data_IF_502992691309
#
_entry.id   IF_502992691309
#
_cell.length_a   1.000
_cell.length_b   1.000
_cell.length_c   1.000
_cell.angle_alpha   90.00
_cell.angle_beta   90.00
_cell.angle_gamma   90.00
#
_symmetry.space_group_name_H-M   'P 1'
#
loop_
_entity.id
_entity.type
_entity.pdbx_description
1 polymer ?
#
# COMPACT_ATOMS: atom_id res chain seq x y z
N UNK A 1 12.30 -10.46 -5.38
CA UNK A 1 11.26 -9.90 -4.77
C UNK A 1 11.49 -8.59 -5.26
N UNK A 2 10.84 -6.97 -5.00
CA UNK A 2 10.98 -5.82 -4.63
C UNK A 2 10.92 -5.70 -3.31
N UNK A 3 11.68 -5.32 -2.19
CA UNK A 3 11.30 -4.54 -1.15
C UNK A 3 11.13 -3.29 -1.57
N UNK A 4 9.63 -3.06 -0.20
CA UNK A 4 9.12 -1.82 -0.19
C UNK A 4 8.71 -1.53 1.24
N UNK A 5 8.78 -0.22 1.44
CA UNK A 5 8.04 0.08 2.50
C UNK A 5 7.53 1.06 2.67
N UNK A 6 6.41 1.35 3.08
CA UNK A 6 4.77 2.16 2.89
C UNK A 6 4.88 2.27 4.27
N UNK A 7 4.36 3.76 3.99
CA UNK A 7 4.26 5.36 5.47
C UNK A 7 2.79 5.62 4.91
N UNK A 8 1.66 5.39 5.70
CA UNK A 8 0.28 5.71 5.34
C UNK A 8 0.14 6.91 6.67
N UNK A 9 -0.54 7.68 6.24
CA UNK A 9 -1.45 8.81 7.19
C UNK A 9 -0.35 9.28 7.72
N UNK A 10 -0.92 9.15 9.07
CA UNK A 10 -0.01 10.10 10.08
C UNK A 10 -0.78 11.10 11.03
N UNK A 11 -0.76 12.32 11.59
CA UNK A 11 -1.35 13.57 11.81
C UNK A 11 -2.90 13.89 11.31
N UNK A 12 -3.99 12.60 10.88
CA UNK A 12 -4.74 12.90 9.91
C UNK A 12 -4.14 13.73 8.71
N UNK A 13 -2.84 12.79 8.04
CA UNK A 13 -2.20 13.54 6.76
C UNK A 13 -2.79 12.20 5.49
N UNK A 14 -3.31 12.71 4.42
CA UNK A 14 -3.54 12.02 3.28
C UNK A 14 -2.27 11.27 2.51
N UNK A 15 -1.19 11.64 2.99
CA UNK A 15 -0.23 11.53 2.03
C UNK A 15 0.19 9.72 2.27
N UNK A 16 0.99 9.10 1.17
CA UNK A 16 1.49 8.14 1.06
C UNK A 16 2.80 7.44 0.70
N UNK A 17 4.25 7.38 1.41
CA UNK A 17 5.25 7.26 0.92
C UNK A 17 5.37 6.58 0.80
N UNK A 18 6.49 5.59 -0.40
CA UNK A 18 6.35 4.40 -0.60
C UNK A 18 8.29 4.65 -0.55
N UNK A 19 8.96 4.02 0.35
CA UNK A 19 10.66 3.67 0.41
C UNK A 19 10.63 2.34 -0.33
N UNK A 20 11.99 2.53 -1.15
CA UNK A 20 12.22 1.79 -2.58
C UNK A 20 14.03 1.10 -1.48
N UNK A 21 13.84 -0.03 -0.50
CA UNK A 21 14.87 -0.73 -0.01
C UNK A 21 16.25 -0.67 -0.84
N UNK A 22 15.94 -1.08 -1.99
CA UNK A 22 17.13 -1.38 -2.72
C UNK A 22 18.04 0.60 -3.12
N UNK A 23 17.12 1.02 -3.50
CA UNK A 23 17.53 2.43 -4.20
C UNK A 23 17.88 3.37 -2.71
N UNK A 24 17.28 2.86 -1.97
CA UNK A 24 17.34 3.59 -0.97
C UNK A 24 16.72 5.10 -0.86
N UNK A 25 15.63 5.29 -1.48
CA UNK A 25 15.57 6.23 -1.91
C UNK A 25 13.63 6.54 -1.71
N UNK A 26 12.98 7.55 -1.34
CA UNK A 26 11.75 7.96 -0.66
C UNK A 26 11.04 8.21 -2.11
N UNK A 27 9.69 7.72 -1.80
CA UNK A 27 8.95 8.28 -3.71
C UNK A 27 7.40 8.50 -2.79
N UNK A 28 6.81 9.66 -3.37
CA UNK A 28 5.91 9.78 -3.24
C UNK A 28 4.63 8.89 -4.01
N UNK A 29 3.19 9.01 -3.43
CA UNK A 29 2.32 8.09 -4.08
C UNK A 29 1.24 8.83 -4.25
N UNK A 30 0.38 9.14 -4.99
CA UNK A 30 -1.20 9.24 -4.81
C UNK A 30 -1.70 9.50 -3.35
N UNK A 31 -1.95 10.61 -2.99
CA UNK A 31 -2.53 10.24 -1.59
C UNK A 31 -3.93 9.92 -1.60
N UNK A 32 -4.25 9.38 -0.28
CA UNK A 32 -5.96 9.13 0.38
C UNK A 32 -6.83 10.19 0.26
N UNK A 33 -8.45 9.83 0.03
CA UNK A 33 -9.33 10.93 -0.03
C UNK A 33 -9.71 11.33 1.46
N UNK A 34 -9.14 10.77 2.14
CA UNK A 34 -8.80 11.07 3.68
C UNK A 34 -7.77 10.81 4.33
N UNK A 35 -7.61 12.06 5.60
CA UNK A 35 -6.72 11.65 6.15
C UNK A 35 -6.66 10.82 7.77
N UNK A 36 -6.09 10.58 8.25
CA UNK A 36 -6.23 9.37 8.97
C UNK A 36 -5.09 9.15 10.04
N UNK A 37 -5.32 8.61 11.70
CA UNK A 37 -4.14 8.76 12.39
C UNK A 37 -4.90 7.21 13.18
N UNK A 38 -3.54 6.23 14.31
CA UNK A 38 -4.03 5.38 14.48
C UNK A 38 -4.88 4.16 13.61
N UNK A 39 -4.46 4.07 12.53
CA UNK A 39 -4.79 2.78 12.00
C UNK A 39 -3.98 1.18 11.93
N UNK A 40 -4.64 0.65 11.34
CA UNK A 40 -3.79 -0.88 10.96
C UNK A 40 -3.62 -0.42 9.77
N UNK A 41 -2.87 -1.48 9.35
CA UNK A 41 -2.08 -1.45 7.90
C UNK A 41 -1.59 -2.84 8.08
N UNK A 42 -2.05 -3.59 6.36
CA UNK A 42 -1.80 -5.20 5.90
C UNK A 42 -1.39 -4.69 4.87
N UNK A 43 -0.52 -5.20 4.07
CA UNK A 43 0.34 -5.38 2.65
C UNK A 43 0.19 -7.34 2.97
N UNK A 44 -0.52 -7.24 1.20
CA UNK A 44 -0.69 -8.61 0.76
C UNK A 44 -0.03 -8.81 -0.87
N UNK A 45 0.69 -9.57 -1.07
CA UNK A 45 1.12 -10.12 -2.64
C UNK A 45 -0.54 -11.08 -2.82
N UNK A 46 -0.99 -10.61 -4.08
CA UNK A 46 -1.53 -11.21 -4.69
C UNK A 46 -1.17 -11.30 -6.33
N UNK A 47 -1.59 -12.75 -6.65
CA UNK A 47 -0.74 -13.42 -8.32
C UNK A 47 -2.13 -12.86 -9.05
N UNK A 48 -1.30 -12.12 -10.11
CA UNK A 48 -2.67 -11.55 -11.29
C UNK A 48 -2.95 -12.24 -12.37
N UNK A 49 -2.62 -13.56 -12.17
CA UNK A 49 -3.50 -14.53 -12.73
C UNK A 49 -3.15 -15.47 -12.07
N UNK A 50 -4.27 -16.78 -12.26
CA UNK A 50 -4.49 -17.83 -11.42
C UNK A 50 -3.44 -18.64 -12.17
N UNK A 51 -3.04 -18.55 -13.24
CA UNK A 51 -1.81 -19.58 -14.30
C UNK A 51 -0.40 -19.29 -13.69
N UNK A 52 -0.46 -17.96 -13.02
CA UNK A 52 1.10 -17.23 -12.62
C UNK A 52 1.57 -18.08 -11.70
N UNK A 53 0.87 -18.23 -10.56
CA UNK A 53 1.00 -18.85 -9.61
C UNK A 53 2.33 -20.21 -9.06
N UNK A 54 2.48 -20.64 -10.13
CA UNK A 54 3.36 -21.78 -10.40
C UNK A 54 4.97 -21.48 -10.91
N UNK A 55 4.59 -20.11 -11.82
CA UNK A 55 5.85 -20.06 -12.41
C UNK A 55 6.59 -19.06 -11.41
N UNK A 56 8.15 -19.63 -11.15
CA UNK A 56 9.04 -18.59 -10.36
C UNK A 56 8.95 -17.36 -11.38
N UNK A 57 8.65 -16.35 -11.36
CA UNK A 57 8.28 -15.12 -12.44
C UNK A 57 7.09 -14.35 -12.66
N UNK A 58 6.15 -15.07 -11.89
CA UNK A 58 4.92 -13.85 -12.29
C UNK A 58 5.00 -12.87 -11.72
N UNK A 59 4.09 -12.24 -12.19
CA UNK A 59 3.73 -10.55 -11.88
C UNK A 59 2.66 -10.68 -10.34
N UNK A 60 3.13 -10.08 -9.43
CA UNK A 60 2.56 -10.34 -7.88
C UNK A 60 2.33 -8.59 -7.94
N UNK A 61 0.86 -8.41 -7.57
CA UNK A 61 0.39 -7.07 -7.18
C UNK A 61 0.51 -7.26 -5.51
N UNK A 62 1.18 -6.14 -5.63
CA UNK A 62 0.41 -5.48 -3.93
C UNK A 62 -0.83 -4.99 -3.34
N UNK A 63 -1.04 -5.34 -2.92
CA UNK A 63 -2.78 -4.56 -2.09
C UNK A 63 -2.53 -4.40 -0.49
N UNK A 64 -2.47 -3.12 -0.57
CA UNK A 64 -2.28 -2.38 0.99
C UNK A 64 -3.92 -1.96 1.20
N UNK A 65 -3.91 -2.48 2.40
CA UNK A 65 -5.79 -2.28 3.23
C UNK A 65 -5.29 -1.70 4.14
N UNK A 66 -5.94 -0.96 4.80
CA UNK A 66 -6.19 0.00 6.06
C UNK A 66 -7.29 -0.10 6.59
N UNK A 67 -7.26 -0.44 7.82
CA UNK A 67 -8.29 -0.54 8.93
C UNK A 67 -8.67 0.19 9.83
N UNK A 68 -9.30 0.77 10.61
CA UNK A 68 -10.07 1.84 11.41
C UNK A 68 -8.95 3.18 11.20
N UNK A 69 -9.74 3.85 12.02
CA UNK A 69 -8.48 5.18 12.39
C UNK A 69 -9.56 5.70 13.60
N UNK A 70 -8.94 6.67 14.27
CA UNK A 70 -9.39 7.77 15.24
C UNK A 70 -10.14 9.23 14.26
N UNK A 71 -11.46 8.94 14.36
CA UNK A 71 -12.08 10.24 13.72
C UNK A 71 -13.31 9.81 13.32
N UNK A 72 -13.87 11.32 12.33
CA UNK A 72 -15.34 10.68 11.79
C UNK A 72 -15.45 9.95 10.82
N UNK A 73 -14.77 9.42 10.25
CA UNK A 73 -14.06 8.54 8.82
C UNK A 73 -13.76 6.92 8.84
N UNK A 74 -13.62 6.25 9.76
CA UNK A 74 -13.19 4.97 10.21
C UNK A 74 -14.36 4.36 9.77
N UNK A 75 -13.56 3.57 8.48
CA UNK A 75 -14.08 3.36 7.14
C UNK A 75 -12.38 2.29 7.04
N UNK A 76 -12.76 0.85 6.59
CA UNK A 76 -11.40 0.41 5.42
C UNK A 76 -11.90 0.94 4.30
N UNK A 77 -10.16 0.74 3.86
CA UNK A 77 -9.91 0.88 1.95
C UNK A 77 -8.81 -0.03 2.28
N UNK A 78 -8.97 -0.32 0.54
CA UNK A 78 -7.82 -1.30 0.14
C UNK A 78 -7.30 -0.26 -1.34
N UNK A 79 -5.98 -0.61 -1.51
CA UNK A 79 -5.43 0.33 -2.11
C UNK A 79 -4.23 -0.59 -3.44
N UNK A 80 -4.58 -0.38 -4.46
CA UNK A 80 -3.25 -1.76 -5.25
C UNK A 80 -2.21 -0.42 -5.42
N UNK A 81 -1.28 -0.84 -5.22
CA UNK A 81 0.41 -0.49 -5.56
C UNK A 81 0.94 -0.90 -7.13
N UNK A 82 -0.20 -1.41 -8.10
CA UNK A 82 0.64 -1.17 -9.61
C UNK A 82 -0.53 0.56 -9.97
N UNK A 83 -1.59 1.11 -9.61
CA UNK A 83 -2.27 1.74 -10.16
C UNK A 83 -1.92 3.27 -10.09
N UNK A 84 -0.11 3.67 -9.73
CA UNK A 84 0.54 5.02 -10.14
C UNK A 84 1.89 4.52 -11.23
N UNK A 85 1.54 4.19 -12.25
CA UNK A 85 2.87 4.23 -13.04
C UNK A 85 2.60 5.45 -13.89
#
# INVERSE_FOLDING_TARGET
>A
MKERIFVIGGNYSTTIEEYLVRDRRWRKRAPFAVGRNNHAVAAVNVATSPDEEEEEGGTKKTLISIFGASGPVSSCAVFDTIQDR
#
